data_IF_477505426153
#
_entry.id   IF_477505426153
#
_cell.length_a   1.000
_cell.length_b   1.000
_cell.length_c   1.000
_cell.angle_alpha   90.00
_cell.angle_beta   90.00
_cell.angle_gamma   90.00
#
_symmetry.space_group_name_H-M   'P 1'
#
loop_
_entity.id
_entity.type
_entity.pdbx_description
1 polymer ?
#
# COMPACT_ATOMS: atom_id res chain seq x y z
N UNK A 1 15.08 -0.33 15.83
CA UNK A 1 14.28 0.45 15.99
C UNK A 1 14.65 1.55 14.34
N UNK A 2 13.46 1.25 13.21
CA UNK A 2 13.83 2.24 12.44
C UNK A 2 12.70 3.30 12.06
N UNK A 3 13.45 4.49 12.17
CA UNK A 3 11.74 5.24 12.56
C UNK A 3 12.12 6.17 10.93
N UNK A 4 10.99 6.44 10.08
CA UNK A 4 10.88 6.48 8.81
C UNK A 4 9.65 8.25 9.12
N UNK A 5 10.47 8.87 8.80
CA UNK A 5 9.77 10.22 8.91
C UNK A 5 8.60 10.70 7.45
N UNK A 6 7.21 10.87 7.45
CA UNK A 6 6.46 10.71 6.72
C UNK A 6 6.77 12.07 5.59
N UNK A 7 6.83 11.74 4.24
CA UNK A 7 7.04 12.91 3.33
C UNK A 7 5.76 14.04 3.23
N UNK A 8 4.75 13.21 3.35
CA UNK A 8 3.29 13.92 3.28
C UNK A 8 3.17 15.33 3.63
N UNK A 9 4.33 15.81 4.86
CA UNK A 9 4.44 17.26 5.50
C UNK A 9 3.57 17.57 6.79
N UNK A 10 3.29 15.97 7.12
CA UNK A 10 2.41 16.10 8.75
C UNK A 10 3.24 16.10 9.82
N UNK A 11 4.62 15.98 9.79
CA UNK A 11 5.92 15.80 10.24
C UNK A 11 5.73 14.67 11.16
N UNK A 12 5.10 13.78 10.94
CA UNK A 12 4.61 12.90 11.44
C UNK A 12 5.86 11.31 11.09
N UNK A 13 5.92 10.20 11.91
CA UNK A 13 6.52 9.14 11.55
C UNK A 13 6.27 8.03 11.65
N UNK A 14 6.66 6.69 11.38
CA UNK A 14 7.10 5.38 12.03
C UNK A 14 7.51 4.48 12.10
N UNK A 15 7.21 3.16 12.94
CA UNK A 15 8.67 2.49 13.18
C UNK A 15 8.67 1.18 12.38
N UNK A 16 9.32 0.88 11.30
CA UNK A 16 9.30 0.12 10.04
C UNK A 16 9.52 -1.09 10.81
N UNK A 17 10.42 -1.40 11.58
CA UNK A 17 10.81 -2.46 12.31
C UNK A 17 9.26 -3.31 12.86
N UNK A 18 8.21 -2.43 13.77
CA UNK A 18 7.10 -2.62 13.95
C UNK A 18 6.16 -2.15 12.98
N UNK A 19 6.27 -2.44 11.83
CA UNK A 19 5.07 -1.95 11.03
C UNK A 19 4.89 -3.59 10.14
N UNK A 20 3.86 -3.97 10.05
CA UNK A 20 3.31 -4.76 9.54
C UNK A 20 3.55 -4.45 7.86
N UNK A 21 4.36 -5.31 6.94
CA UNK A 21 4.49 -4.92 5.78
C UNK A 21 3.59 -5.50 4.85
N UNK A 22 3.12 -4.90 3.68
CA UNK A 22 2.25 -5.53 2.57
C UNK A 22 3.39 -5.18 1.24
N UNK A 23 4.09 -6.42 0.64
CA UNK A 23 4.41 -5.51 -0.68
C UNK A 23 3.27 -6.00 -2.01
N UNK A 24 3.43 -5.21 -3.15
CA UNK A 24 2.80 -5.02 -4.32
C UNK A 24 2.66 -6.40 -4.77
N UNK A 25 1.22 -6.76 -5.21
CA UNK A 25 1.78 -8.50 -6.14
C UNK A 25 2.38 -7.97 -7.49
N UNK A 26 3.70 -8.10 -7.64
CA UNK A 26 4.13 -8.11 -8.90
C UNK A 26 4.08 -8.88 -9.73
N UNK A 27 3.38 -8.74 -11.19
CA UNK A 27 2.74 -9.55 -12.18
C UNK A 27 4.27 -9.92 -13.21
N UNK A 28 4.03 -11.18 -13.78
CA UNK A 28 5.12 -11.63 -14.51
C UNK A 28 5.26 -11.26 -15.98
N UNK A 29 4.90 -10.68 -16.82
CA UNK A 29 4.42 -10.39 -18.37
C UNK A 29 5.27 -11.37 -19.36
N UNK A 30 6.53 -11.93 -18.73
CA UNK A 30 7.38 -13.02 -19.69
C UNK A 30 8.04 -12.26 -20.03
N UNK A 31 8.74 -10.19 -19.59
CA UNK A 31 10.00 -9.72 -20.09
C UNK A 31 10.25 -9.36 -18.85
N UNK A 32 9.32 -8.34 -17.90
CA UNK A 32 9.78 -7.61 -16.69
C UNK A 32 9.03 -8.02 -15.43
N UNK A 33 9.48 -7.34 -14.65
CA UNK A 33 8.25 -7.55 -13.05
C UNK A 33 7.51 -6.04 -13.29
N UNK A 34 5.93 -6.43 -13.31
CA UNK A 34 4.87 -4.78 -13.07
C UNK A 34 4.30 -4.65 -11.81
N UNK A 35 4.56 -4.05 -11.23
CA UNK A 35 3.46 -3.96 -9.98
C UNK A 35 1.82 -3.56 -11.01
N UNK A 36 1.32 -4.00 -10.56
CA UNK A 36 -0.47 -3.96 -10.86
C UNK A 36 -0.78 -2.86 -10.92
N UNK A 37 -0.27 -1.90 -9.61
CA UNK A 37 -0.91 -0.84 -9.06
C UNK A 37 -0.02 0.83 -9.30
N UNK A 38 1.16 0.41 -9.89
CA UNK A 38 2.23 1.30 -10.40
C UNK A 38 2.69 1.41 -11.30
N UNK A 39 2.78 0.54 -12.19
CA UNK A 39 2.88 0.76 -13.96
C UNK A 39 4.81 0.06 -13.56
N UNK A 40 5.62 -0.58 -14.61
CA UNK A 40 6.65 -1.07 -14.87
C UNK A 40 7.75 -0.87 -14.22
N UNK A 41 7.81 -0.07 -13.63
CA UNK A 41 8.99 0.88 -12.86
C UNK A 41 8.63 1.38 -11.18
N UNK A 42 7.55 1.31 -11.01
CA UNK A 42 7.38 2.07 -9.79
C UNK A 42 6.79 0.84 -8.86
N UNK A 43 7.61 0.61 -7.30
CA UNK A 43 6.85 -0.53 -6.60
C UNK A 43 6.48 0.69 -5.33
N UNK A 44 4.94 -0.37 -5.14
CA UNK A 44 3.96 0.86 -3.61
C UNK A 44 4.50 -0.69 -2.33
N UNK A 45 4.95 -0.31 -1.93
CA UNK A 45 4.63 -0.80 -0.16
C UNK A 45 3.77 -0.41 0.61
N UNK A 46 2.44 -1.10 0.94
CA UNK A 46 2.23 -0.36 2.21
C UNK A 46 1.99 -1.25 3.67
N UNK A 47 2.50 -0.22 4.31
CA UNK A 47 2.70 -0.57 5.71
C UNK A 47 1.77 -0.19 6.93
N UNK A 48 1.55 -1.12 7.61
CA UNK A 48 0.40 -1.12 8.76
C UNK A 48 1.66 -0.71 10.48
N UNK A 49 1.07 0.44 10.76
CA UNK A 49 1.92 0.58 12.13
C UNK A 49 1.06 -0.41 13.17
N UNK A 50 1.96 0.09 14.45
CA UNK A 50 1.32 -1.05 15.84
C UNK A 50 -0.08 -0.01 15.81
N UNK A 51 -0.15 1.22 15.73
CA UNK A 51 -1.30 2.54 16.03
C UNK A 51 -2.58 2.21 15.11
N UNK A 52 -2.19 1.05 14.37
CA UNK A 52 -3.36 0.82 13.19
C UNK A 52 -3.20 1.97 12.03
N UNK A 53 -2.60 2.96 12.02
CA UNK A 53 -1.90 3.60 11.02
C UNK A 53 -1.26 3.37 9.54
N UNK A 54 -2.33 3.70 8.40
CA UNK A 54 -1.49 3.21 7.12
C UNK A 54 -0.43 4.37 6.41
N UNK A 55 1.07 3.66 6.20
CA UNK A 55 1.46 4.05 5.06
C UNK A 55 2.18 3.92 3.83
N UNK A 56 1.80 4.33 2.77
CA UNK A 56 2.11 4.02 1.55
C UNK A 56 3.25 4.52 1.16
N UNK A 57 4.08 3.56 1.21
CA UNK A 57 5.34 3.65 0.28
C UNK A 57 5.33 3.57 -1.17
N UNK A 58 5.95 4.73 -1.66
CA UNK A 58 6.28 4.73 -3.35
C UNK A 58 7.81 5.19 -3.39
N UNK A 59 8.50 3.70 -4.17
CA UNK A 59 9.29 3.93 -4.56
C UNK A 59 9.87 3.79 -5.96
N UNK A 60 10.81 4.33 -6.59
CA UNK A 60 10.99 4.20 -8.38
C UNK A 60 12.49 3.38 -8.52
N UNK A 61 12.62 2.47 -9.06
CA UNK A 61 13.86 2.00 -9.33
C UNK A 61 14.67 2.80 -10.37
N UNK A 62 13.87 3.77 -10.97
CA UNK A 62 15.00 4.82 -11.74
C UNK A 62 15.74 5.63 -10.85
N UNK A 63 16.73 6.37 -10.91
CA UNK A 63 17.55 7.23 -10.23
C UNK A 63 16.80 9.09 -10.82
N UNK A 64 16.76 8.92 -9.60
CA UNK A 64 16.27 10.19 -9.44
C UNK A 64 15.05 10.65 -9.03
N UNK A 65 14.50 9.90 -8.79
CA UNK A 65 12.75 9.45 -8.29
C UNK A 65 13.07 9.64 -6.75
N UNK A 66 12.83 10.10 -6.19
CA UNK A 66 12.90 10.51 -4.46
C UNK A 66 11.67 9.54 -4.04
N UNK A 67 11.90 8.58 -3.42
CA UNK A 67 11.45 7.61 -2.34
C UNK A 67 10.36 8.87 -1.62
N UNK A 68 8.74 8.07 -1.46
CA UNK A 68 7.45 8.96 -0.56
C UNK A 68 7.24 8.07 0.23
N UNK A 69 6.40 8.62 1.63
CA UNK A 69 6.22 7.85 2.99
C UNK A 69 5.02 8.47 2.90
N UNK A 70 3.52 8.33 2.95
CA UNK A 70 2.30 8.72 2.74
C UNK A 70 1.23 8.57 3.79
N UNK A 71 0.91 9.08 5.05
CA UNK A 71 -0.04 8.33 5.65
C UNK A 71 -1.35 8.63 4.73
N UNK A 72 -1.96 7.36 4.23
CA UNK A 72 -3.58 7.08 3.53
C UNK A 72 -4.55 6.41 4.67
N UNK A 73 -5.41 6.85 4.47
CA UNK A 73 -6.82 6.61 5.35
C UNK A 73 -7.14 4.71 4.84
N UNK A 74 -8.36 4.10 5.86
CA UNK A 74 -8.50 2.89 5.84
C UNK A 74 -9.18 2.70 4.64
N UNK A 75 -9.56 3.56 3.79
CA UNK A 75 -10.51 3.36 2.61
C UNK A 75 -9.53 3.20 1.18
N UNK A 76 -8.42 4.13 1.45
CA UNK A 76 -7.53 4.23 0.48
C UNK A 76 -6.51 3.05 0.80
N UNK A 77 -5.97 2.40 1.95
CA UNK A 77 -5.69 1.31 2.02
C UNK A 77 -6.48 -0.19 1.33
N UNK A 78 -7.93 0.21 1.64
CA UNK A 78 -8.55 -1.00 1.32
C UNK A 78 -8.91 -1.11 -0.32
N UNK A 79 -8.92 -0.05 -1.05
CA UNK A 79 -8.57 0.34 -2.52
C UNK A 79 -7.34 -0.45 -2.72
N UNK A 80 -6.11 0.09 -2.38
CA UNK A 80 -5.34 -0.54 -2.76
C UNK A 80 -4.89 -2.00 -2.55
N UNK A 81 -5.36 -2.45 -1.58
CA UNK A 81 -5.56 -4.23 -1.63
C UNK A 81 -6.65 -4.65 -2.90
N UNK A 82 -7.51 -3.82 -3.24
CA UNK A 82 -8.73 -4.86 -4.13
C UNK A 82 -7.61 -4.47 -5.88
N UNK A 83 -6.41 -2.81 -5.69
CA UNK A 83 -5.99 -3.05 -7.20
C UNK A 83 -4.84 -3.90 -7.48
N UNK A 84 -4.57 -4.60 -6.06
CA UNK A 84 -2.96 -5.52 -5.92
C UNK A 84 -3.77 -7.03 -6.02
N UNK A 85 -4.67 -7.22 -5.96
CA UNK A 85 -5.86 -8.38 -6.04
C UNK A 85 -5.46 -9.10 -4.69
N UNK A 86 -5.47 -8.46 -3.56
CA UNK A 86 -4.88 -9.70 -2.65
C UNK A 86 -6.24 -10.32 -2.37
N UNK A 87 -6.48 -11.43 -1.87
CA UNK A 87 -7.68 -12.18 -1.64
C UNK A 87 -8.08 -11.75 -0.09
N UNK A 88 -9.64 -11.82 0.17
CA UNK A 88 -10.26 -11.42 1.42
C UNK A 88 -9.50 -12.29 2.57
N UNK A 89 -8.64 -13.37 2.65
CA UNK A 89 -8.06 -13.66 3.81
C UNK A 89 -6.48 -12.96 4.15
N UNK A 90 -6.00 -12.12 3.18
CA UNK A 90 -4.80 -11.55 3.52
C UNK A 90 -5.06 -10.44 3.69
N UNK A 91 -6.22 -10.11 3.22
CA UNK A 91 -6.66 -8.59 3.93
C UNK A 91 -7.16 -8.46 5.42
N UNK A 92 -6.38 -7.50 6.36
CA UNK A 92 -7.29 -7.24 7.29
C UNK A 92 -8.77 -7.14 7.66
N UNK A 93 -9.10 -7.79 8.83
CA UNK A 93 -10.57 -8.03 9.14
C UNK A 93 -11.15 -6.71 9.31
N UNK A 94 -10.37 -5.43 9.45
CA UNK A 94 -10.77 -4.12 9.97
C UNK A 94 -11.40 -3.04 8.40
N UNK A 95 -10.88 -3.98 6.99
CA UNK A 95 -10.47 -3.23 6.44
C UNK A 95 -11.54 -4.24 5.12
N UNK A 96 -12.14 -5.24 5.74
CA UNK A 96 -13.04 -6.35 4.85
C UNK A 96 -14.75 -5.87 5.11
N UNK A 97 -15.21 -4.68 5.73
CA UNK A 97 -16.37 -3.91 6.00
C UNK A 97 -16.02 -3.17 4.73
N UNK A 98 -15.17 -2.17 4.66
CA UNK A 98 -15.01 -1.67 3.28
C UNK A 98 -14.97 -1.82 1.95
N UNK A 99 -14.43 -3.23 1.66
CA UNK A 99 -14.63 -3.44 0.42
C UNK A 99 -16.15 -4.31 0.18
N UNK A 100 -16.51 -4.58 0.85
CA UNK A 100 -18.24 -5.16 0.75
C UNK A 100 -19.00 -3.86 0.68
N UNK A 101 -18.49 -3.13 0.99
CA UNK A 101 -19.57 -1.89 0.38
C UNK A 101 -18.98 -1.40 -0.71
N UNK A 102 -17.91 -1.51 -1.44
CA UNK A 102 -17.39 -1.22 -2.44
C UNK A 102 -17.97 -2.47 -3.61
N UNK A 103 -18.31 -3.39 -3.48
CA UNK A 103 -18.44 -4.59 -4.61
C UNK A 103 -20.54 -4.21 -4.24
N UNK A 104 -21.07 -3.88 -3.42
CA UNK A 104 -22.48 -3.52 -3.25
C UNK A 104 -22.80 -2.18 -4.81
N UNK A 105 -22.13 -1.70 -3.92
CA UNK A 105 -22.09 -0.14 -4.80
C UNK A 105 -22.16 -0.59 -7.30
N UNK A 106 -21.35 -1.65 -7.14
CA UNK A 106 -20.99 -1.77 -8.66
C UNK A 106 -22.01 -2.72 -9.31
N UNK A 107 -23.01 -3.65 -8.23
CA UNK A 107 -23.79 -4.24 -8.67
C UNK A 107 -25.51 -3.62 -9.01
N UNK A 108 -25.59 -2.50 -9.44
CA UNK A 108 -26.80 -1.26 -9.29
C UNK A 108 -27.05 -1.37 -10.74
#
# INVERSE_FOLDING_TARGET
>A
MTRIALTDRSGKWFDEDKATRFDNKTDWNGSDHVSLSAGEHCTHILYRTASKRWVLNEYSRWEGVQETYTEISDQEAAEWFMVNEFENEEIPEDLLPLLKSHIDNLEV
#
